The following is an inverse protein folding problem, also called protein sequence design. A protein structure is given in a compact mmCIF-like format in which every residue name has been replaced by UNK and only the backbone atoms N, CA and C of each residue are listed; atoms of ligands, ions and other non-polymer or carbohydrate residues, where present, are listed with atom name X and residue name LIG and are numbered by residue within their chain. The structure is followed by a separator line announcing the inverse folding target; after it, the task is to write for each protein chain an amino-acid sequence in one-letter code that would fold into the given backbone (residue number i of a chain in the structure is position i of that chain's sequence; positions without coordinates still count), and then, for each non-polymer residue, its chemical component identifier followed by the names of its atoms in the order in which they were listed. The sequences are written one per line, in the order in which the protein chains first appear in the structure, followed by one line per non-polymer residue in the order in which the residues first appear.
data_IF_795922298303
#
_entry.id   IF_795922298303
#
_cell.length_a   1.000
_cell.length_b   1.000
_cell.length_c   1.000
_cell.angle_alpha   90.00
_cell.angle_beta   90.00
_cell.angle_gamma   90.00
#
_symmetry.space_group_name_H-M   'P 1'
#
loop_
_entity.id
_entity.type
_entity.pdbx_description
1 polymer ?
#
# COMPACT_ATOMS: atom_id res chain seq x y z
N UNK A 1 4.88 30.01 -5.48
CA UNK A 1 5.48 29.79 -3.67
C UNK A 1 6.23 29.29 -3.61
N UNK A 2 7.20 29.90 -2.71
CA UNK A 2 8.87 29.91 -2.18
C UNK A 2 8.79 28.33 -1.07
N UNK A 3 8.59 27.44 -1.78
CA UNK A 3 8.82 26.30 -0.48
C UNK A 3 10.59 26.47 0.21
N UNK A 4 10.75 26.16 1.10
CA UNK A 4 11.58 26.40 1.97
C UNK A 4 12.46 25.47 1.69
N UNK A 5 13.82 26.15 1.70
CA UNK A 5 14.58 25.18 0.70
C UNK A 5 14.96 23.12 1.63
N UNK A 6 14.48 23.24 2.99
CA UNK A 6 14.55 22.20 3.70
C UNK A 6 13.17 21.39 3.40
N UNK A 7 12.26 21.73 3.35
CA UNK A 7 11.29 21.35 2.77
C UNK A 7 11.61 20.44 1.04
N UNK A 8 12.20 21.19 0.17
CA UNK A 8 12.00 20.63 -1.17
C UNK A 8 13.33 19.66 -0.82
N UNK A 9 14.25 19.48 -0.34
CA UNK A 9 15.49 18.69 0.01
C UNK A 9 14.85 17.67 0.89
N UNK A 10 13.99 17.41 1.67
CA UNK A 10 13.13 16.57 2.35
C UNK A 10 12.29 15.67 1.82
N UNK A 11 11.56 16.35 0.60
CA UNK A 11 10.39 15.90 -0.46
C UNK A 11 11.64 14.88 -0.79
N UNK A 12 12.74 15.56 -1.91
CA UNK A 12 13.22 15.23 -2.50
C UNK A 12 14.10 13.99 -1.80
N UNK A 13 14.39 13.67 -0.70
CA UNK A 13 15.04 12.52 0.04
C UNK A 13 13.91 11.57 0.26
N UNK A 14 12.70 11.80 1.06
CA UNK A 14 11.42 11.16 0.72
C UNK A 14 11.61 10.12 -0.35
N UNK A 15 11.15 10.86 -1.50
CA UNK A 15 11.07 10.03 -3.31
C UNK A 15 11.98 9.32 -3.04
N UNK A 16 13.39 9.56 -3.44
CA UNK A 16 14.71 8.97 -3.49
C UNK A 16 14.51 7.91 -2.25
N UNK A 17 14.37 7.60 -1.12
CA UNK A 17 14.10 6.72 -0.39
C UNK A 17 13.30 5.67 -0.62
N UNK A 18 12.06 6.28 -0.97
CA UNK A 18 11.20 4.99 -1.51
C UNK A 18 11.35 4.41 -2.80
N UNK A 19 11.88 5.25 -4.17
CA UNK A 19 12.65 4.73 -5.27
C UNK A 19 14.01 3.99 -4.99
N UNK A 20 14.52 4.06 -4.07
CA UNK A 20 15.63 3.00 -3.83
C UNK A 20 15.03 1.84 -2.77
N UNK A 21 14.23 2.50 -2.18
CA UNK A 21 13.56 0.83 -1.42
C UNK A 21 12.97 -0.14 -2.60
N UNK A 22 11.98 0.78 -3.10
CA UNK A 22 11.93 -0.10 -4.83
C UNK A 22 12.93 -0.95 -5.70
N UNK A 23 13.93 -0.24 -6.07
CA UNK A 23 14.62 -1.04 -6.65
C UNK A 23 15.64 -2.04 -6.31
N UNK A 24 15.70 -1.66 -4.80
CA UNK A 24 16.28 -2.76 -4.27
C UNK A 24 15.22 -3.95 -3.91
N UNK A 25 13.96 -4.07 -3.70
CA UNK A 25 13.17 -5.54 -3.88
C UNK A 25 13.58 -5.77 -5.23
N UNK A 26 13.34 -5.11 -6.18
CA UNK A 26 13.03 -5.64 -7.92
C UNK A 26 14.75 -6.28 -8.14
N UNK A 27 15.47 -5.38 -7.60
CA UNK A 27 16.64 -6.01 -7.88
C UNK A 27 17.10 -7.14 -7.06
N UNK A 28 17.36 -7.23 -5.75
CA UNK A 28 17.92 -8.32 -5.10
C UNK A 28 16.61 -9.27 -4.82
N UNK A 29 15.51 -9.22 -5.18
CA UNK A 29 14.02 -9.61 -4.00
C UNK A 29 13.32 -10.41 -5.12
N UNK A 30 13.46 -9.89 -6.39
CA UNK A 30 12.40 -10.45 -7.41
C UNK A 30 12.11 -11.71 -7.54
N UNK A 31 13.35 -12.37 -7.53
CA UNK A 31 13.46 -14.16 -7.70
C UNK A 31 12.69 -14.93 -6.54
N UNK A 32 13.05 -13.88 -5.54
CA UNK A 32 12.76 -15.00 -3.46
C UNK A 32 10.76 -14.75 -4.11
N UNK A 33 10.70 -13.07 -4.30
CA UNK A 33 9.04 -12.74 -4.29
C UNK A 33 8.37 -13.72 -5.42
N UNK A 34 8.96 -14.11 -6.37
CA UNK A 34 8.51 -14.92 -7.68
C UNK A 34 8.57 -16.85 -6.90
N UNK A 35 9.77 -16.58 -6.45
CA UNK A 35 9.44 -18.38 -5.84
C UNK A 35 8.34 -18.25 -4.71
N UNK A 36 8.40 -17.54 -3.70
CA UNK A 36 7.66 -17.62 -2.81
C UNK A 36 6.06 -17.61 -3.34
N UNK A 37 5.91 -16.51 -3.84
CA UNK A 37 4.39 -16.51 -4.97
C UNK A 37 3.78 -18.15 -5.30
N UNK A 38 5.07 -18.80 -5.88
CA UNK A 38 4.35 -19.53 -6.61
C UNK A 38 4.76 -20.78 -5.76
N UNK A 39 5.56 -21.17 -4.50
CA UNK A 39 5.58 -21.73 -3.40
C UNK A 39 4.76 -21.71 -2.47
N UNK A 40 4.13 -20.52 -2.36
CA UNK A 40 3.61 -20.58 -0.83
C UNK A 40 2.54 -21.69 -0.34
N UNK A 41 2.00 -22.68 -1.24
CA UNK A 41 1.08 -23.76 -1.05
C UNK A 41 1.99 -25.06 -0.31
N UNK A 42 3.58 -24.53 -0.65
CA UNK A 42 4.35 -25.92 -0.68
C UNK A 42 5.70 -25.16 0.22
N UNK A 43 4.86 -25.03 1.64
CA UNK A 43 6.61 -24.19 2.05
C UNK A 43 6.62 -25.32 3.42
N UNK A 44 7.77 -25.84 2.97
CA UNK A 44 8.49 -27.13 4.10
C UNK A 44 8.00 -26.27 5.24
N UNK A 45 7.44 -27.22 6.02
CA UNK A 45 6.55 -26.61 7.46
C UNK A 45 7.74 -26.36 8.73
N UNK A 46 7.99 -25.25 9.41
CA UNK A 46 8.53 -24.46 10.16
C UNK A 46 7.35 -25.90 11.30
N UNK A 47 8.28 -25.41 11.98
CA UNK A 47 7.70 -26.13 13.89
C UNK A 47 6.27 -25.19 14.00
N UNK A 48 6.28 -23.96 13.78
CA UNK A 48 5.23 -23.28 13.69
C UNK A 48 4.11 -23.31 12.89
N UNK A 49 4.60 -23.62 11.37
CA UNK A 49 3.68 -24.00 10.68
C UNK A 49 3.08 -25.28 10.44
N UNK A 50 3.71 -26.34 11.51
CA UNK A 50 3.69 -28.34 11.94
C UNK A 50 2.20 -27.36 12.88
N UNK A 51 2.47 -26.98 13.74
CA UNK A 51 2.00 -26.90 14.75
C UNK A 51 0.62 -25.84 14.56
N UNK A 52 0.67 -25.00 13.19
CA UNK A 52 -0.44 -24.38 12.84
C UNK A 52 -1.49 -25.48 12.17
N UNK A 53 -0.81 -26.21 11.55
CA UNK A 53 -1.81 -27.33 10.58
C UNK A 53 -2.80 -28.24 11.39
N UNK A 54 -2.42 -28.35 12.48
CA UNK A 54 -4.01 -28.50 13.61
C UNK A 54 -5.10 -28.05 13.64
N UNK A 55 -4.95 -26.79 12.91
CA UNK A 55 -6.59 -25.43 12.96
C UNK A 55 -6.61 -25.42 11.74
N UNK A 56 -7.98 -25.43 11.50
CA UNK A 56 -8.98 -25.72 10.03
C UNK A 56 -8.33 -24.29 9.63
N UNK A 57 -7.83 -24.31 8.53
CA UNK A 57 -7.40 -22.96 7.48
C UNK A 57 -8.66 -22.65 7.41
N UNK A 58 -9.03 -21.30 7.51
CA UNK A 58 -10.28 -20.08 6.46
C UNK A 58 -10.36 -20.37 5.41
N UNK A 59 -11.42 -20.99 4.54
CA UNK A 59 -11.45 -20.75 3.35
C UNK A 59 -10.96 -19.44 2.35
N UNK A 60 -10.54 -19.48 1.50
CA UNK A 60 -9.76 -18.50 0.72
C UNK A 60 -10.86 -17.53 0.43
N UNK A 61 -11.63 -18.33 0.28
CA UNK A 61 -12.94 -17.27 -0.70
C UNK A 61 -13.77 -16.36 0.54
N UNK A 62 -13.21 -16.52 1.91
CA UNK A 62 -13.76 -15.87 3.05
C UNK A 62 -13.07 -14.16 3.32
N UNK A 63 -11.83 -14.46 2.39
CA UNK A 63 -10.82 -13.38 2.36
C UNK A 63 -11.44 -12.38 0.75
N UNK A 64 -11.39 -12.84 0.04
CA UNK A 64 -11.98 -12.31 -1.35
C UNK A 64 -13.26 -11.42 -0.74
N UNK A 65 -14.20 -12.63 0.04
CA UNK A 65 -15.41 -11.66 0.53
C UNK A 65 -15.67 -10.64 1.25
N UNK A 66 -14.31 -10.44 2.26
CA UNK A 66 -14.30 -9.65 2.73
C UNK A 66 -13.68 -8.53 2.63
N UNK A 67 -12.97 -8.59 1.23
CA UNK A 67 -12.50 -7.76 0.62
C UNK A 67 -13.24 -6.82 -0.44
N UNK A 68 -13.91 -7.78 -0.82
CA UNK A 68 -14.81 -6.96 -1.94
C UNK A 68 -16.46 -6.14 -0.82
N UNK A 69 -16.40 -6.79 0.66
CA UNK A 69 -17.32 -6.17 1.18
C UNK A 69 -16.43 -4.33 1.95
N UNK A 70 -15.32 -4.78 2.44
CA UNK A 70 -14.28 -3.36 2.15
C UNK A 70 -14.40 -2.34 1.46
N UNK A 71 -14.12 -2.93 0.24
CA UNK A 71 -13.82 -1.86 -1.21
C UNK A 71 -15.77 -1.40 -1.52
N UNK A 72 -16.52 -2.09 -0.88
CA UNK A 72 -17.76 -1.48 -1.01
C UNK A 72 -18.50 -0.40 -0.06
N UNK A 73 -18.00 -0.38 1.21
CA UNK A 73 -18.17 0.35 2.05
C UNK A 73 -16.80 1.56 1.81
N UNK A 74 -16.04 1.25 1.49
CA UNK A 74 -14.90 2.44 1.07
C UNK A 74 -15.55 3.39 -0.40
N UNK A 75 -16.06 2.50 -1.25
CA UNK A 75 -16.86 3.34 -2.88
C UNK A 75 -18.20 4.02 -1.91
N UNK A 76 -18.82 3.59 -1.18
CA UNK A 76 -20.07 4.43 -0.37
C UNK A 76 -19.65 5.31 0.30
N UNK A 77 -18.52 5.19 1.15
CA UNK A 77 -18.34 6.54 2.08
C UNK A 77 -17.54 7.63 1.04
N UNK A 78 -17.21 7.07 0.10
CA UNK A 78 -16.63 8.31 -1.06
C UNK A 78 -18.00 9.12 -1.69
N UNK A 79 -18.87 8.47 -2.08
CA UNK A 79 -19.81 8.95 -2.67
C UNK A 79 -21.17 8.94 -1.97
N UNK A 80 -21.86 8.67 -0.59
CA UNK A 80 -21.92 9.34 0.31
C UNK A 80 -21.89 10.93 0.92
N UNK A 81 -20.77 11.31 0.59
CA UNK A 81 -20.69 12.97 0.63
C UNK A 81 -19.81 13.33 -0.54
N UNK A 82 -19.59 14.98 -0.11
CA UNK A 82 -19.69 15.69 -1.36
C UNK A 82 -18.10 15.81 -1.40
N UNK A 83 -17.15 14.52 -1.42
CA UNK A 83 -15.83 14.57 -1.07
C UNK A 83 -14.67 14.86 -2.22
N UNK A 84 -15.53 15.38 -3.01
CA UNK A 84 -14.87 15.93 -4.30
C UNK A 84 -13.89 14.87 -4.80
N UNK A 85 -13.93 13.82 -4.46
CA UNK A 85 -13.05 12.72 -5.62
C UNK A 85 -14.04 12.17 -6.44
N UNK A 86 -13.68 12.08 -7.36
CA UNK A 86 -14.14 11.23 -8.55
C UNK A 86 -14.04 9.85 -8.21
N UNK A 87 -14.77 8.75 -8.64
CA UNK A 87 -15.01 7.61 -8.45
C UNK A 87 -14.35 6.55 -8.56
N UNK A 88 -13.38 6.89 -9.90
CA UNK A 88 -11.90 6.14 -10.10
C UNK A 88 -11.16 6.28 -9.75
N UNK A 89 -10.99 7.74 -9.03
CA UNK A 89 -9.44 7.97 -7.99
C UNK A 89 -9.71 7.24 -6.64
N UNK A 90 -10.72 6.97 -6.66
CA UNK A 90 -10.95 5.65 -4.96
C UNK A 90 -9.94 4.36 -5.54
N UNK A 91 -10.16 3.90 -6.75
CA UNK A 91 -9.92 2.35 -6.61
C UNK A 91 -8.19 2.95 -7.74
N UNK A 92 -7.66 3.58 -8.09
CA UNK A 92 -6.30 4.06 -8.16
C UNK A 92 -5.91 4.48 -7.07
N UNK A 93 -6.26 4.67 -5.80
CA UNK A 93 -5.96 4.69 -4.53
C UNK A 93 -5.28 3.71 -3.75
N UNK A 94 -7.00 2.46 -4.47
CA UNK A 94 -6.41 0.87 -3.81
C UNK A 94 -5.39 0.54 -4.57
N UNK A 95 -5.34 0.71 -5.56
CA UNK A 95 -4.22 -0.35 -6.48
C UNK A 95 -3.04 0.40 -5.75
N UNK A 96 -3.16 1.94 -6.02
CA UNK A 96 -0.88 2.30 -5.71
C UNK A 96 -0.78 1.87 -4.34
N UNK A 97 -2.18 1.31 -3.37
CA UNK A 97 -2.02 1.52 -1.95
C UNK A 97 -1.16 -0.65 -2.21
N UNK A 98 -1.82 -1.30 -2.90
CA UNK A 98 -1.68 -2.98 -3.19
C UNK A 98 -0.15 -3.14 -3.91
N UNK A 99 -0.22 -1.87 -4.67
CA UNK A 99 1.18 -2.16 -5.37
C UNK A 99 2.43 -1.78 -4.76
N UNK A 100 2.27 -0.94 -3.55
CA UNK A 100 3.33 -0.57 -2.69
C UNK A 100 3.50 -1.23 -1.28
N UNK A 101 2.60 -1.67 -1.15
CA UNK A 101 2.26 -2.65 0.15
C UNK A 101 3.74 -3.87 -0.21
N UNK A 102 3.82 -4.30 -1.34
CA UNK A 102 4.69 -5.36 -1.70
C UNK A 102 6.16 -4.86 -0.99
N UNK A 103 6.59 -4.01 -1.48
CA UNK A 103 7.89 -3.39 -1.41
C UNK A 103 8.12 -2.91 -0.12
N UNK A 104 7.12 -1.99 0.44
CA UNK A 104 7.21 -1.44 1.78
C UNK A 104 7.25 -2.43 3.00
N UNK A 105 6.60 -3.34 2.98
CA UNK A 105 6.30 -4.90 4.15
C UNK A 105 7.72 -5.62 3.54
N UNK A 106 8.45 -5.91 3.01
CA UNK A 106 9.53 -6.35 2.37
C UNK A 106 10.87 -5.39 3.25
N UNK A 107 10.96 -4.28 3.24
CA UNK A 107 11.86 -3.61 3.54
C UNK A 107 11.45 -3.55 5.52
N UNK A 108 10.15 -3.41 6.01
CA UNK A 108 9.67 -3.27 6.98
C UNK A 108 10.15 -4.62 7.91
N UNK A 109 9.98 -5.72 7.26
CA UNK A 109 10.67 -6.94 7.82
C UNK A 109 12.08 -7.14 7.81
N UNK A 110 12.75 -6.50 6.87
CA UNK A 110 14.22 -6.44 6.97
C UNK A 110 14.78 -5.99 7.47
N UNK A 111 14.26 -4.43 7.46
CA UNK A 111 15.24 -3.43 8.01
C UNK A 111 14.71 -2.67 9.57
N UNK A 112 13.27 -2.79 9.69
CA UNK A 112 12.62 -2.40 10.45
C UNK A 112 12.12 -1.28 10.20
N UNK A 113 12.62 -0.64 9.41
CA UNK A 113 12.02 1.24 8.73
C UNK A 113 10.87 1.19 8.44
N UNK A 114 9.92 1.68 8.67
CA UNK A 114 8.71 1.80 7.99
C UNK A 114 8.75 2.79 7.21
N UNK A 115 8.84 2.93 5.64
CA UNK A 115 8.66 3.69 4.75
C UNK A 115 7.55 3.86 4.43
N UNK A 116 6.76 5.40 4.84
CA UNK A 116 5.54 6.23 5.00
C UNK A 116 5.50 6.69 3.39
N UNK A 117 3.99 6.07 2.72
CA UNK A 117 3.83 7.07 1.44
C UNK A 117 3.41 8.54 1.84
N UNK A 118 3.73 9.33 2.90
CA UNK A 118 2.57 10.43 3.34
C UNK A 118 2.92 11.59 2.38
N UNK A 119 4.19 11.72 1.50
CA UNK A 119 4.61 12.33 0.08
C UNK A 119 3.94 12.07 -1.67
N UNK A 120 4.55 10.41 -1.51
CA UNK A 120 4.23 10.56 -2.76
C UNK A 120 3.04 10.21 -3.07
N UNK A 121 1.60 9.90 -2.25
CA UNK A 121 0.56 9.79 -1.96
C UNK A 121 -0.30 11.14 -3.02
N UNK A 122 -0.77 12.24 -1.84
CA UNK A 122 -0.89 13.19 -1.94
C UNK A 122 -0.21 14.16 -2.98
N UNK A 123 0.98 13.67 -3.55
CA UNK A 123 1.48 14.63 -4.65
C UNK A 123 0.79 13.73 -6.19
N UNK A 124 0.52 12.33 -6.12
CA UNK A 124 0.13 12.04 -7.10
C UNK A 124 -1.17 12.44 -7.22
N UNK A 125 -2.21 12.50 -5.90
CA UNK A 125 -3.25 12.38 -5.66
C UNK A 125 -4.06 14.26 -6.29
N UNK A 126 -3.25 14.95 -5.95
CA UNK A 126 -3.08 16.54 -6.42
C UNK A 126 -2.39 16.45 -8.16
N UNK A 127 -1.81 15.48 -8.51
CA UNK A 127 -1.89 15.62 -10.64
C UNK A 127 -3.75 14.76 -10.67
N UNK A 128 -3.87 14.22 -10.10
CA UNK A 128 -4.92 13.50 -10.79
C UNK A 128 -6.16 14.37 -10.37
N UNK A 129 -6.46 15.34 -9.32
CA UNK A 129 -7.63 15.95 -9.34
C UNK A 129 -7.20 17.43 -8.77
N UNK A 130 -6.72 18.37 -9.48
CA UNK A 130 -6.09 19.74 -9.32
C UNK A 130 -7.14 20.61 -8.79
N UNK A 131 -6.83 21.09 -7.59
CA UNK A 131 -7.49 22.11 -6.95
C UNK A 131 -9.31 21.32 -5.99
N UNK A 132 -8.84 20.69 -5.58
CA UNK A 132 -9.59 19.58 -4.94
C UNK A 132 -8.77 18.94 -3.52
N UNK A 133 -8.41 19.86 -2.52
CA UNK A 133 -7.93 19.00 -1.48
C UNK A 133 -8.68 18.24 -0.59
N UNK A 134 -9.83 18.34 -0.23
CA UNK A 134 -10.47 17.16 0.62
C UNK A 134 -10.35 16.10 -0.02
N UNK A 135 -10.49 15.92 -1.59
CA UNK A 135 -10.34 14.52 -2.32
C UNK A 135 -9.08 14.39 -2.57
N UNK A 136 -7.85 15.06 -1.97
CA UNK A 136 -6.09 15.08 -1.55
C UNK A 136 -5.87 14.19 -0.47
N UNK A 137 -7.02 14.58 0.82
CA UNK A 137 -6.91 14.00 2.02
C UNK A 137 -7.53 12.62 1.65
N UNK A 138 -8.73 12.58 1.44
CA UNK A 138 -9.37 11.24 0.91
C UNK A 138 -8.56 10.21 0.39
N UNK A 139 -7.99 10.66 -0.41
CA UNK A 139 -7.00 9.11 -1.30
C UNK A 139 -5.53 8.96 -0.47
N UNK A 140 -5.01 10.04 0.00
CA UNK A 140 -4.22 9.90 1.18
C UNK A 140 -4.44 9.06 2.71
N UNK A 141 -5.48 9.16 2.84
CA UNK A 141 -6.03 8.12 3.66
C UNK A 141 -6.16 6.73 3.35
N UNK A 142 -6.46 6.00 2.43
CA UNK A 142 -6.98 5.11 1.94
C UNK A 142 -5.53 4.35 1.12
N UNK A 143 -4.71 5.28 0.93
CA UNK A 143 -3.45 4.84 0.32
C UNK A 143 -2.75 4.58 1.51
N UNK A 144 -2.13 5.60 2.25
CA UNK A 144 -1.06 5.75 3.06
C UNK A 144 -1.61 5.20 4.36
N UNK A 145 -2.73 5.25 4.96
CA UNK A 145 -3.25 4.84 6.46
C UNK A 145 -3.13 3.14 6.10
N UNK A 146 -3.77 3.01 5.26
CA UNK A 146 -4.03 1.22 4.80
C UNK A 146 -2.83 0.30 4.95
N UNK A 147 -1.65 1.55 4.31
CA UNK A 147 -0.48 0.67 4.43
C UNK A 147 0.46 0.67 5.34
N UNK A 148 0.37 1.80 6.51
CA UNK A 148 0.55 1.88 7.82
C UNK A 148 -0.27 0.20 8.56
N UNK A 149 -1.19 -0.21 8.20
CA UNK A 149 -1.89 -0.98 9.04
C UNK A 149 -1.88 -2.61 8.08
N UNK A 150 -0.93 -2.75 7.24
CA UNK A 150 -0.55 -3.76 6.58
C UNK A 150 0.70 -4.21 7.36
#
# INVERSE_FOLDING_TARGET
MFLAPTFALNYGLSFAALTAAIMHVILFHRKEIWYQFKNSRDQEPDIHLRLMKNYKEAPEWWYGALFLISIAFGLASVLGYDSQLPWWAFFVSVIIAVVFVLPTCIILGITNVTLSLNVLSPFLAGFMIPGKPIGVMVFKVFSTITLGQA
#
